data_IF_466542392230
#
_entry.id   IF_466542392230
#
_cell.length_a   1.000
_cell.length_b   1.000
_cell.length_c   1.000
_cell.angle_alpha   90.00
_cell.angle_beta   90.00
_cell.angle_gamma   90.00
#
_symmetry.space_group_name_H-M   'P 1'
#
loop_
_entity.id
_entity.type
_entity.pdbx_description
1 polymer ?
#
# COMPACT_ATOMS: atom_id res chain seq x y z
N UNK A 1 8.90 -50.00 -7.25
CA UNK A 1 7.59 -49.35 -7.12
C UNK A 1 8.03 -47.95 -6.67
N UNK A 2 8.46 -46.96 -7.50
CA UNK A 2 8.75 -45.39 -7.58
C UNK A 2 8.31 -44.86 -8.89
N UNK A 3 7.27 -44.23 -8.21
CA UNK A 3 6.27 -43.27 -9.33
C UNK A 3 5.72 -42.08 -9.14
N UNK A 4 5.05 -41.75 -7.95
CA UNK A 4 4.68 -40.34 -7.02
C UNK A 4 5.28 -39.27 -7.14
N UNK A 5 6.68 -39.20 -8.19
CA UNK A 5 7.36 -38.17 -7.27
C UNK A 5 7.16 -36.86 -8.52
N UNK A 6 6.04 -37.23 -9.37
CA UNK A 6 5.80 -35.78 -10.36
C UNK A 6 4.58 -35.30 -10.15
N UNK A 7 3.78 -35.92 -9.78
CA UNK A 7 2.61 -34.78 -9.21
C UNK A 7 2.93 -33.63 -8.23
N UNK A 8 4.18 -33.90 -7.49
CA UNK A 8 4.28 -32.79 -6.22
C UNK A 8 5.18 -31.88 -6.80
N UNK A 9 5.84 -31.96 -7.88
CA UNK A 9 6.33 -30.46 -8.46
C UNK A 9 5.58 -29.78 -9.46
N UNK A 10 4.71 -29.96 -9.54
CA UNK A 10 3.52 -28.75 -10.28
C UNK A 10 2.52 -28.16 -9.06
N UNK A 11 2.70 -28.32 -8.13
CA UNK A 11 2.21 -27.53 -7.08
C UNK A 11 2.99 -26.73 -6.63
N UNK A 12 4.24 -26.63 -7.03
CA UNK A 12 4.95 -25.42 -6.22
C UNK A 12 4.89 -24.33 -7.07
N UNK A 13 4.51 -24.03 -8.29
CA UNK A 13 4.33 -23.32 -9.38
C UNK A 13 3.30 -22.22 -9.38
N UNK A 14 2.40 -22.62 -8.84
CA UNK A 14 0.68 -21.80 -8.30
C UNK A 14 1.23 -21.01 -7.73
N UNK A 15 2.77 -20.38 -7.12
CA UNK A 15 2.61 -19.60 -5.50
C UNK A 15 2.76 -18.15 -6.36
N UNK A 16 1.91 -17.63 -7.50
CA UNK A 16 1.66 -16.36 -7.81
C UNK A 16 1.66 -15.31 -6.65
N UNK A 17 1.81 -14.61 -5.96
CA UNK A 17 1.55 -13.67 -5.42
C UNK A 17 0.84 -12.42 -5.97
N UNK A 18 -0.99 -12.92 -6.06
CA UNK A 18 -1.49 -11.44 -6.90
C UNK A 18 -1.35 -10.23 -6.49
N UNK A 19 -0.77 -9.59 -7.68
CA UNK A 19 -0.72 -8.24 -7.75
C UNK A 19 -1.44 -7.11 -6.89
N UNK A 20 -1.25 -6.83 -5.35
CA UNK A 20 -1.86 -5.96 -4.74
C UNK A 20 -2.64 -4.80 -5.14
N UNK A 21 -3.90 -5.11 -5.79
CA UNK A 21 -4.36 -3.57 -6.39
C UNK A 21 -5.14 -2.60 -5.45
N UNK A 22 -4.59 -1.21 -5.68
CA UNK A 22 -4.84 -0.14 -4.74
C UNK A 22 -6.40 0.08 -5.55
N UNK A 23 -7.54 0.48 -4.66
CA UNK A 23 -8.37 1.20 -5.81
C UNK A 23 -9.11 1.94 -4.41
N UNK A 24 -10.03 2.71 -5.23
CA UNK A 24 -10.79 3.70 -4.39
C UNK A 24 -12.47 2.77 -3.97
N UNK A 25 -12.56 3.40 -2.80
CA UNK A 25 -13.06 2.56 -2.02
C UNK A 25 -12.90 0.85 -0.88
N UNK A 26 -11.39 1.12 -1.25
CA UNK A 26 -10.97 0.29 -0.49
C UNK A 26 -10.75 0.36 0.85
N UNK A 27 -11.58 -0.21 1.76
CA UNK A 27 -11.32 -0.34 3.11
C UNK A 27 -10.16 -0.02 3.90
N UNK A 28 -10.09 0.74 4.82
CA UNK A 28 -8.67 1.10 5.34
C UNK A 28 -8.10 0.09 6.34
N UNK A 29 -8.68 -1.30 6.61
CA UNK A 29 -8.25 -2.53 7.01
C UNK A 29 -7.94 -3.23 6.28
N UNK A 30 -8.36 -3.55 4.85
CA UNK A 30 -7.56 -4.17 3.87
C UNK A 30 -6.48 -3.59 3.59
N UNK A 31 -6.33 -1.88 3.17
CA UNK A 31 -5.00 -1.70 3.00
C UNK A 31 -3.89 -1.74 3.78
N UNK A 32 -4.05 -2.03 5.22
CA UNK A 32 -3.31 -1.65 6.12
C UNK A 32 -2.57 -3.13 6.34
N UNK A 33 -3.62 -4.07 5.93
CA UNK A 33 -2.82 -5.52 5.84
C UNK A 33 -2.18 -5.58 4.33
N UNK A 34 -2.69 -5.28 3.17
CA UNK A 34 -1.73 -5.14 1.83
C UNK A 34 -0.56 -4.30 1.62
N UNK A 35 -0.90 -2.83 2.50
CA UNK A 35 0.67 -2.35 2.28
C UNK A 35 0.85 -1.81 3.89
N UNK A 36 1.63 -2.74 4.69
CA UNK A 36 2.02 -2.84 5.58
C UNK A 36 3.32 -1.56 5.71
N UNK A 37 3.78 -2.07 4.69
CA UNK A 37 5.06 -0.67 4.64
C UNK A 37 4.16 1.18 4.68
N UNK A 38 3.37 0.98 4.12
CA UNK A 38 3.03 2.68 4.12
C UNK A 38 2.83 2.72 5.94
N UNK A 39 3.27 4.58 5.93
CA UNK A 39 3.07 4.77 7.31
C UNK A 39 1.90 6.09 7.50
N UNK A 40 1.22 5.77 8.64
CA UNK A 40 0.98 7.37 8.76
C UNK A 40 1.32 8.45 8.84
N UNK A 41 0.38 9.60 8.32
CA UNK A 41 1.40 10.67 8.37
C UNK A 41 -0.03 11.73 8.82
N UNK A 42 -0.65 11.89 9.05
CA UNK A 42 -2.33 12.41 9.11
C UNK A 42 -3.23 11.43 10.03
N UNK A 43 -4.17 12.15 10.51
CA UNK A 43 -5.09 11.38 11.81
C UNK A 43 -5.68 12.42 11.71
N UNK A 44 -6.52 12.98 11.30
CA UNK A 44 -7.93 13.99 11.81
C UNK A 44 -9.50 13.60 11.62
N UNK A 45 -10.15 14.04 12.04
CA UNK A 45 -11.87 14.06 12.21
C UNK A 45 -12.05 14.09 10.31
N UNK A 46 -11.29 14.72 9.90
CA UNK A 46 -11.27 15.16 8.57
C UNK A 46 -10.93 14.13 7.38
N UNK A 47 -9.96 13.41 7.80
CA UNK A 47 -9.57 12.53 6.43
C UNK A 47 -8.18 11.85 7.29
N UNK A 48 -7.70 10.50 7.27
CA UNK A 48 -6.99 10.12 7.59
C UNK A 48 -5.82 9.19 6.37
N UNK A 49 -4.52 9.61 6.42
CA UNK A 49 -3.30 10.03 5.41
C UNK A 49 -2.39 9.16 5.60
N UNK A 50 -2.18 7.99 4.58
CA UNK A 50 -0.61 6.84 4.62
C UNK A 50 0.34 7.57 3.33
N UNK A 51 1.33 7.58 3.46
CA UNK A 51 2.13 7.54 2.96
C UNK A 51 3.36 6.13 2.60
N UNK A 52 3.21 5.94 1.41
CA UNK A 52 4.70 4.99 1.35
C UNK A 52 5.46 5.06 0.02
N UNK A 53 6.68 4.70 0.24
CA UNK A 53 8.48 5.11 -0.55
C UNK A 53 7.48 4.16 -2.11
N UNK A 54 7.16 4.68 -2.98
CA UNK A 54 7.48 4.28 -4.52
C UNK A 54 8.96 4.29 -4.60
N UNK A 55 9.48 2.71 -4.93
CA UNK A 55 10.31 2.21 -5.79
C UNK A 55 10.71 2.41 -7.00
N UNK A 56 10.05 3.73 -8.06
CA UNK A 56 10.40 3.45 -9.62
C UNK A 56 11.99 3.94 -9.81
N UNK A 57 12.19 3.25 -10.60
CA UNK A 57 14.08 3.64 -11.21
C UNK A 57 13.53 4.73 -11.63
N UNK A 58 14.82 5.63 -11.02
CA UNK A 58 14.87 7.15 -10.84
C UNK A 58 14.52 8.27 -10.43
N UNK A 59 12.91 8.06 -9.31
CA UNK A 59 12.70 9.05 -8.48
C UNK A 59 12.14 8.50 -7.23
N UNK A 60 12.54 9.18 -6.53
CA UNK A 60 12.04 8.34 -4.96
C UNK A 60 10.46 9.56 -4.35
N UNK A 61 9.71 9.28 -5.45
CA UNK A 61 8.15 9.76 -5.58
C UNK A 61 7.99 8.89 -4.19
N UNK A 62 7.07 9.60 -3.24
CA UNK A 62 5.76 8.89 -2.19
C UNK A 62 4.75 8.97 -2.82
N UNK A 63 3.68 7.61 -2.47
CA UNK A 63 2.51 7.71 -3.25
C UNK A 63 1.91 7.93 -1.22
N UNK A 64 0.89 8.57 -1.60
CA UNK A 64 -0.32 8.64 -0.75
C UNK A 64 -1.62 8.22 -1.08
N UNK A 65 -1.79 7.96 -0.03
CA UNK A 65 -3.51 7.74 0.25
C UNK A 65 -4.08 8.11 1.56
N UNK A 66 -5.55 8.18 0.58
CA UNK A 66 -6.34 9.31 1.50
C UNK A 66 -7.82 8.64 2.13
N UNK A 67 -7.54 8.41 3.66
CA UNK A 67 -9.41 7.73 3.68
C UNK A 67 -9.96 8.66 4.25
N UNK A 68 -11.37 8.29 3.84
CA UNK A 68 -12.20 9.41 4.93
C UNK A 68 -13.56 8.22 5.40
N UNK A 69 -13.76 8.08 6.09
CA UNK A 69 -15.07 7.16 6.74
C UNK A 69 -15.01 5.71 6.80
N UNK A 70 -13.21 5.13 6.97
CA UNK A 70 -12.46 4.16 6.75
C UNK A 70 -12.28 3.25 5.32
N UNK A 71 -12.36 4.39 3.91
CA UNK A 71 -12.85 4.38 2.68
C UNK A 71 -11.51 5.28 2.27
N UNK A 72 -10.63 4.40 0.89
CA UNK A 72 -9.99 4.93 0.27
C UNK A 72 -10.69 5.87 -0.43
N UNK A 73 -10.23 7.23 -0.77
CA UNK A 73 -10.85 8.04 -1.37
C UNK A 73 -9.90 8.92 -2.81
N UNK A 74 -8.89 9.02 -2.24
CA UNK A 74 -7.92 9.31 -3.03
C UNK A 74 -6.85 8.82 -3.16
N UNK A 75 -5.88 8.71 -4.34
CA UNK A 75 -4.66 8.02 -4.14
C UNK A 75 -3.69 9.36 -5.06
N UNK A 76 -2.70 10.00 -4.99
CA UNK A 76 -1.73 10.98 -5.21
C UNK A 76 -0.08 10.27 -4.66
N UNK A 77 0.58 11.22 -6.03
CA UNK A 77 2.04 10.99 -5.81
C UNK A 77 2.58 12.25 -5.70
N UNK A 78 4.04 12.26 -5.23
CA UNK A 78 5.23 13.29 -4.94
C UNK A 78 5.65 13.35 -3.27
N UNK A 79 6.15 14.61 -3.39
CA UNK A 79 7.08 15.05 -2.23
C UNK A 79 6.18 14.98 -0.76
N UNK A 80 4.49 15.68 -0.73
CA UNK A 80 4.42 16.23 0.16
C UNK A 80 2.50 15.72 -0.19
N UNK A 81 1.80 15.56 0.83
CA UNK A 81 0.43 15.47 0.93
C UNK A 81 -0.29 16.57 -0.37
N UNK A 82 -1.56 16.30 -0.47
CA UNK A 82 -2.36 17.13 -1.37
C UNK A 82 -2.67 17.63 -0.29
N UNK A 83 -3.06 19.28 -0.68
CA UNK A 83 -3.24 20.57 0.23
C UNK A 83 -2.21 20.85 1.18
N UNK A 84 -0.90 20.18 1.94
CA UNK A 84 -0.05 20.50 2.22
C UNK A 84 1.15 21.61 1.61
N UNK A 85 1.65 22.91 2.03
CA UNK A 85 2.57 23.72 1.63
C UNK A 85 3.67 23.44 2.44
N UNK A 86 3.96 22.31 3.24
CA UNK A 86 4.89 22.45 4.08
C UNK A 86 5.30 20.80 4.50
N UNK A 87 6.30 20.25 4.92
CA UNK A 87 6.58 19.04 4.73
C UNK A 87 6.25 18.15 6.44
N UNK A 88 4.99 17.21 6.01
CA UNK A 88 4.58 16.36 6.95
C UNK A 88 5.39 15.97 7.82
N UNK A 89 5.88 16.16 9.28
CA UNK A 89 6.53 15.38 9.97
C UNK A 89 6.53 14.24 10.13
N UNK A 90 7.17 12.91 10.50
CA UNK A 90 6.68 11.63 10.08
C UNK A 90 7.00 11.22 11.82
N UNK A 91 5.85 11.15 11.86
CA UNK A 91 5.55 10.12 13.28
C UNK A 91 6.54 9.71 13.46
N UNK A 92 7.38 9.55 14.56
CA UNK A 92 8.96 8.75 15.15
C UNK A 92 7.86 7.56 16.22
N UNK A 93 7.80 6.63 16.18
CA UNK A 93 7.56 5.58 16.55
C UNK A 93 8.92 4.75 17.38
#
# INVERSE_FOLDING_TARGET
>A
MKKILIPLLLVFLMSCAAPKMVAVNMPEDQFKKEHASAKLIELSESRTVYRQLNYAPGEGLYKFYYFKNGKLTLMDEGFLPHGQTTPVPTPEF
#
